data_IF_552013522605
#
_entry.id   IF_552013522605
#
_cell.length_a   1.000
_cell.length_b   1.000
_cell.length_c   1.000
_cell.angle_alpha   90.00
_cell.angle_beta   90.00
_cell.angle_gamma   90.00
#
_symmetry.space_group_name_H-M   'P 1'
#
loop_
_entity.id
_entity.type
_entity.pdbx_description
1 polymer ?
#
# COMPACT_ATOMS: atom_id res chain seq x y z
N UNK A 1 6.09 2.49 20.40
CA UNK A 1 5.26 4.18 20.09
C UNK A 1 6.05 5.01 19.62
N UNK A 2 6.89 5.75 20.44
CA UNK A 2 7.78 6.98 19.57
C UNK A 2 8.65 6.85 18.35
N UNK A 3 8.91 5.49 18.26
CA UNK A 3 9.82 5.40 17.20
C UNK A 3 8.71 5.46 15.86
N UNK A 4 7.66 4.58 15.91
CA UNK A 4 6.98 4.66 15.00
C UNK A 4 6.07 5.58 14.37
N UNK A 5 5.85 6.51 15.75
CA UNK A 5 5.71 7.95 15.93
C UNK A 5 6.43 8.90 14.60
N UNK A 6 7.73 8.35 14.76
CA UNK A 6 8.50 9.29 14.43
C UNK A 6 8.84 9.20 12.79
N UNK A 7 8.57 7.55 12.21
CA UNK A 7 9.07 7.38 11.16
C UNK A 7 7.46 7.88 10.38
N UNK A 8 6.27 7.56 11.19
CA UNK A 8 4.74 7.93 10.24
C UNK A 8 4.80 9.27 10.21
N UNK A 9 5.65 10.23 11.03
CA UNK A 9 5.89 11.74 10.99
C UNK A 9 6.51 11.87 9.31
N UNK A 10 8.18 11.16 8.99
CA UNK A 10 8.93 11.16 8.18
C UNK A 10 8.12 10.87 6.94
N UNK A 11 7.66 10.19 6.86
CA UNK A 11 6.70 9.02 5.95
C UNK A 11 6.12 10.35 5.52
N UNK A 12 4.87 11.04 6.28
CA UNK A 12 3.81 11.70 5.89
C UNK A 12 4.38 12.87 5.29
N UNK A 13 6.07 13.40 6.19
CA UNK A 13 6.64 14.79 5.38
C UNK A 13 7.23 14.18 3.97
N UNK A 14 7.78 13.10 3.81
CA UNK A 14 8.14 12.59 2.83
C UNK A 14 6.81 13.07 1.36
N UNK A 15 5.70 12.63 1.68
CA UNK A 15 4.71 12.03 0.62
C UNK A 15 4.10 13.90 0.57
N UNK A 16 4.13 14.48 1.53
CA UNK A 16 3.55 15.95 1.41
C UNK A 16 4.55 16.85 -0.10
N UNK A 17 5.79 16.26 0.27
CA UNK A 17 6.73 17.00 -0.50
C UNK A 17 7.02 16.21 -1.64
N UNK A 18 6.22 15.22 -2.47
CA UNK A 18 6.14 14.76 -3.14
C UNK A 18 4.79 15.67 -4.31
N UNK A 19 4.27 15.53 -3.64
CA UNK A 19 2.23 16.55 -3.87
C UNK A 19 2.75 17.70 -4.49
N UNK A 20 3.72 18.48 -3.79
CA UNK A 20 4.08 20.11 -3.87
C UNK A 20 4.78 19.72 -5.44
N UNK A 21 5.95 18.85 -5.59
CA UNK A 21 6.50 18.21 -7.13
C UNK A 21 5.49 18.27 -7.93
N UNK A 22 4.54 17.19 -7.84
CA UNK A 22 3.65 17.05 -8.71
C UNK A 22 2.66 18.44 -9.39
N UNK A 23 1.91 18.84 -8.33
CA UNK A 23 1.48 20.10 -8.17
C UNK A 23 2.24 21.49 -8.83
N UNK A 24 3.65 21.84 -8.70
CA UNK A 24 4.51 22.50 -9.70
C UNK A 24 4.60 21.84 -10.84
N UNK A 25 4.56 20.86 -11.01
CA UNK A 25 5.69 20.30 -12.39
C UNK A 25 4.25 20.14 -13.25
N UNK A 26 2.79 20.17 -13.20
CA UNK A 26 2.10 20.20 -14.73
C UNK A 26 1.50 21.18 -14.74
N UNK A 27 2.03 22.71 -14.32
CA UNK A 27 1.78 23.84 -15.32
C UNK A 27 2.55 24.41 -15.69
N UNK A 28 3.91 23.42 -15.66
CA UNK A 28 4.93 24.12 -16.63
C UNK A 28 5.10 22.75 -18.00
N UNK A 29 4.31 21.69 -18.25
CA UNK A 29 4.44 21.39 -19.37
C UNK A 29 3.39 21.24 -20.48
N UNK A 30 2.38 22.14 -19.82
CA UNK A 30 0.79 22.20 -20.93
C UNK A 30 1.60 24.24 -21.72
N UNK A 31 1.67 24.83 -20.29
CA UNK A 31 2.18 25.77 -21.29
C UNK A 31 3.75 25.92 -22.28
N UNK A 32 4.49 24.70 -22.33
CA UNK A 32 5.41 24.45 -22.89
C UNK A 32 5.16 24.14 -24.40
N UNK A 33 4.00 23.16 -24.55
CA UNK A 33 2.89 22.62 -25.98
C UNK A 33 2.65 23.14 -26.46
N UNK A 34 1.62 24.45 -25.69
CA UNK A 34 0.83 25.75 -26.07
C UNK A 34 1.77 26.68 -27.29
N UNK A 35 2.84 26.77 -26.67
CA UNK A 35 3.49 27.89 -27.09
C UNK A 35 4.09 27.60 -28.83
N UNK A 36 4.43 26.20 -28.44
CA UNK A 36 5.11 25.89 -29.62
C UNK A 36 4.35 25.43 -31.13
N UNK A 37 2.85 25.38 -30.83
CA UNK A 37 1.96 24.48 -31.80
C UNK A 37 1.60 26.23 -32.35
N UNK A 38 1.69 27.10 -31.57
CA UNK A 38 1.61 28.79 -32.05
C UNK A 38 2.26 29.39 -33.63
N UNK A 39 3.65 28.77 -33.57
CA UNK A 39 4.98 28.85 -34.03
C UNK A 39 5.04 27.66 -35.91
N UNK A 40 4.07 27.61 -35.60
CA UNK A 40 4.17 26.40 -36.93
C UNK A 40 2.86 26.39 -37.88
N UNK A 41 2.30 27.25 -37.53
CA UNK A 41 1.18 27.82 -38.71
C UNK A 41 1.21 28.84 -40.10
N UNK A 42 2.26 29.86 -39.67
CA UNK A 42 2.43 30.68 -40.52
C UNK A 42 4.28 30.48 -41.70
N UNK A 43 4.00 29.58 -42.24
CA UNK A 43 4.43 29.23 -43.50
C UNK A 43 3.84 28.55 -44.74
N UNK A 44 2.99 29.34 -45.52
CA UNK A 44 2.84 28.88 -46.85
C UNK A 44 1.85 29.30 -47.64
N UNK A 45 2.76 30.32 -48.07
CA UNK A 45 1.73 31.45 -49.69
C UNK A 45 2.62 32.14 -50.16
N UNK A 46 3.55 31.77 -51.33
CA UNK A 46 3.98 32.45 -52.20
C UNK A 46 3.51 31.82 -53.47
N UNK A 47 2.71 32.02 -54.60
CA UNK A 47 2.45 31.65 -55.85
C UNK A 47 3.28 32.46 -56.55
N UNK A 48 4.36 31.72 -57.65
CA UNK A 48 4.67 32.23 -58.47
C UNK A 48 4.22 32.60 -59.51
N UNK A 49 3.82 33.41 -60.52
CA UNK A 49 2.72 33.44 -61.95
C UNK A 49 4.64 33.21 -62.88
N UNK A 50 4.33 32.50 -63.70
CA UNK A 50 5.11 32.73 -65.28
C UNK A 50 4.23 32.50 -66.26
N UNK A 51 4.57 33.66 -66.59
CA UNK A 51 3.64 34.16 -68.19
C UNK A 51 4.74 33.57 -69.14
N UNK A 52 3.85 32.63 -70.11
CA UNK A 52 3.93 32.20 -71.91
C UNK A 52 4.04 33.28 -72.37
N UNK A 53 4.97 33.94 -73.22
CA UNK A 53 5.45 34.42 -74.23
C UNK A 53 5.42 33.77 -75.43
N UNK A 54 4.66 33.80 -76.48
CA UNK A 54 4.28 33.35 -77.75
C UNK A 54 5.28 34.55 -78.72
N UNK A 55 5.91 33.95 -79.58
CA UNK A 55 6.43 34.48 -81.00
C UNK A 55 5.38 34.14 -81.76
N UNK A 56 4.90 35.20 -82.26
CA UNK A 56 4.14 35.07 -83.40
C UNK A 56 5.04 35.07 -85.07
N UNK A 57 4.38 34.68 -86.46
CA UNK A 57 5.26 34.39 -86.94
C UNK A 57 6.04 35.71 -87.77
N UNK A 58 6.87 35.08 -89.14
CA UNK A 58 7.36 35.95 -89.85
C UNK A 58 7.09 34.80 -90.93
N UNK A 59 5.94 35.33 -91.91
CA UNK A 59 6.19 34.49 -93.48
C UNK A 59 6.35 35.90 -94.11
N UNK A 60 7.71 36.41 -94.82
CA UNK A 60 8.17 36.91 -96.00
C UNK A 60 7.92 36.42 -97.06
N UNK A 61 7.29 36.78 -97.65
CA UNK A 61 6.94 36.11 -99.26
C UNK A 61 7.61 36.78 -100.19
N UNK A 62 8.47 36.57 -100.42
CA UNK A 62 9.71 36.18 -101.43
C UNK A 62 9.08 36.38 -103.02
N UNK A 63 8.67 37.82 -103.61
CA UNK A 63 8.14 37.68 -104.86
C UNK A 63 9.58 37.78 -106.27
N UNK A 64 9.41 36.60 -106.81
CA UNK A 64 10.08 36.07 -107.63
C UNK A 64 10.11 36.91 -108.97
N UNK A 65 11.08 37.81 -109.10
CA UNK A 65 10.92 38.81 -110.63
C UNK A 65 11.13 37.88 -111.56
N UNK A 66 10.82 38.02 -113.01
CA UNK A 66 11.13 37.15 -113.93
C UNK A 66 11.86 37.11 -114.94
N UNK A 67 13.37 36.90 -114.28
CA UNK A 67 14.56 37.64 -115.16
C UNK A 67 14.79 36.53 -116.41
N UNK A 68 14.88 36.56 -117.77
CA UNK A 68 14.88 35.94 -118.69
C UNK A 68 16.75 35.55 -118.75
N UNK A 69 16.57 34.20 -118.82
CA UNK A 69 18.31 33.48 -119.05
C UNK A 69 19.32 34.14 -119.98
N UNK A 70 20.14 35.29 -119.29
CA UNK A 70 21.37 35.76 -119.76
C UNK A 70 22.43 34.19 -119.47
N UNK A 71 23.16 34.42 -120.86
CA UNK A 71 24.14 33.20 -120.50
C UNK A 71 25.55 33.67 -119.44
N UNK A 72 25.16 34.07 -118.39
CA UNK A 72 26.53 34.38 -117.22
C UNK A 72 26.30 33.48 -116.02
N UNK A 73 25.22 32.99 -116.23
CA UNK A 73 24.32 32.61 -114.56
C UNK A 73 24.94 31.07 -113.72
N UNK A 74 26.17 30.30 -114.32
CA UNK A 74 26.64 29.15 -114.65
C UNK A 74 27.78 29.88 -112.80
N UNK A 75 28.39 30.51 -112.92
CA UNK A 75 29.75 30.93 -112.38
C UNK A 75 29.01 31.11 -110.70
N UNK A 76 28.25 31.71 -110.32
CA UNK A 76 27.37 31.47 -108.91
C UNK A 76 26.93 30.31 -108.09
N UNK A 77 26.39 29.72 -109.13
CA UNK A 77 25.83 28.15 -109.14
C UNK A 77 27.05 27.53 -108.03
N UNK A 78 28.08 27.82 -108.08
CA UNK A 78 28.89 27.08 -107.56
C UNK A 78 29.03 27.32 -105.75
N UNK A 79 29.48 28.13 -105.38
CA UNK A 79 29.52 28.39 -104.16
C UNK A 79 28.10 28.42 -103.09
N UNK A 80 27.28 28.29 -104.21
CA UNK A 80 25.85 28.32 -103.26
C UNK A 80 25.51 26.73 -103.40
N UNK A 81 25.78 25.67 -104.22
CA UNK A 81 25.77 24.77 -104.29
C UNK A 81 26.79 23.83 -103.08
N UNK A 82 28.36 24.42 -102.80
CA UNK A 82 28.51 24.40 -101.84
C UNK A 82 28.49 24.59 -100.47
N UNK A 83 27.32 25.81 -100.25
CA UNK A 83 26.74 26.03 -99.15
C UNK A 83 25.96 25.52 -98.82
N UNK A 84 25.08 24.84 -99.75
CA UNK A 84 23.74 24.32 -99.58
C UNK A 84 24.25 22.98 -99.11
N UNK A 85 25.09 21.87 -99.77
CA UNK A 85 26.10 21.11 -99.09
C UNK A 85 26.48 20.99 -97.82
N UNK A 86 27.23 22.05 -97.33
CA UNK A 86 27.45 22.05 -96.10
C UNK A 86 26.20 22.29 -95.14
N UNK A 87 25.50 22.68 -95.50
CA UNK A 87 24.19 23.03 -94.31
C UNK A 87 23.22 21.44 -94.48
N UNK A 88 23.02 20.94 -95.61
CA UNK A 88 22.61 19.76 -95.82
C UNK A 88 23.47 18.80 -95.03
N UNK A 89 24.82 18.40 -94.65
CA UNK A 89 25.95 17.83 -93.98
C UNK A 89 25.37 18.13 -92.60
N UNK A 90 25.78 19.15 -92.07
CA UNK A 90 24.87 20.02 -91.08
C UNK A 90 24.13 19.45 -90.40
N UNK A 91 22.81 19.62 -91.18
CA UNK A 91 21.67 19.32 -90.90
C UNK A 91 21.20 17.94 -91.22
N UNK A 92 22.32 16.66 -91.88
CA UNK A 92 22.21 15.73 -91.41
C UNK A 92 23.35 14.78 -89.99
N UNK A 93 23.89 15.53 -90.12
CA UNK A 93 24.92 15.58 -88.86
C UNK A 93 24.13 15.67 -87.40
N UNK A 94 22.98 17.05 -87.58
CA UNK A 94 22.11 17.31 -86.51
C UNK A 94 20.78 15.77 -86.48
N UNK A 95 21.03 15.22 -87.51
CA UNK A 95 20.02 14.21 -87.22
C UNK A 95 20.34 12.99 -86.79
N UNK A 96 21.97 13.01 -86.97
CA UNK A 96 22.39 11.75 -86.84
C UNK A 96 22.39 12.06 -84.88
N UNK A 97 23.23 12.89 -84.57
CA UNK A 97 23.33 13.25 -83.10
C UNK A 97 22.25 12.97 -82.30
N UNK A 98 20.70 13.67 -82.56
CA UNK A 98 19.48 13.70 -82.15
C UNK A 98 19.33 11.97 -82.18
N UNK A 99 19.78 11.09 -83.45
CA UNK A 99 19.26 9.60 -82.71
C UNK A 99 20.12 9.08 -82.53
N UNK A 100 22.02 9.49 -82.19
CA UNK A 100 23.06 8.97 -81.36
C UNK A 100 21.78 9.33 -79.80
N UNK A 101 21.42 10.42 -79.75
CA UNK A 101 21.15 10.82 -78.20
C UNK A 101 20.11 9.62 -77.69
N UNK A 102 19.07 9.83 -79.08
CA UNK A 102 18.02 8.82 -78.38
C UNK A 102 18.43 7.37 -77.97
N UNK A 103 19.18 6.69 -79.25
CA UNK A 103 19.66 5.70 -78.74
C UNK A 103 20.64 5.37 -77.27
N UNK A 104 21.53 6.42 -76.96
CA UNK A 104 22.27 6.45 -75.70
C UNK A 104 21.73 6.71 -74.29
N UNK A 105 20.07 7.55 -74.36
CA UNK A 105 18.73 7.31 -73.84
C UNK A 105 18.30 5.98 -73.48
N UNK A 106 18.45 5.17 -74.51
CA UNK A 106 17.36 3.88 -74.91
C UNK A 106 18.40 2.72 -74.04
N UNK A 107 19.84 3.00 -74.26
CA UNK A 107 20.94 2.00 -73.93
C UNK A 107 20.54 1.47 -72.50
N UNK A 108 19.79 2.49 -71.10
CA UNK A 108 19.43 1.83 -69.86
C UNK A 108 18.13 0.63 -70.35
N UNK A 109 17.46 0.59 -71.03
CA UNK A 109 16.47 -0.47 -71.03
C UNK A 109 16.56 -1.32 -72.13
N UNK A 110 16.23 -2.43 -72.14
CA UNK A 110 16.21 -3.36 -72.92
C UNK A 110 17.20 -3.87 -74.40
N UNK A 111 17.53 -5.02 -74.34
CA UNK A 111 18.08 -5.73 -75.80
C UNK A 111 17.12 -6.27 -76.73
N UNK A 112 17.25 -5.86 -77.51
CA UNK A 112 17.09 -7.36 -78.85
C UNK A 112 17.00 -6.81 -80.30
N UNK A 113 16.99 -7.28 -81.20
CA UNK A 113 16.87 -7.21 -82.92
C UNK A 113 16.90 -5.82 -83.53
N UNK A 114 18.49 -6.10 -84.50
CA UNK A 114 18.40 -6.11 -85.82
C UNK A 114 18.18 -4.26 -86.58
N UNK A 115 19.39 -3.92 -87.14
CA UNK A 115 20.07 -3.49 -88.51
C UNK A 115 19.13 -2.50 -88.98
N UNK A 116 19.26 -1.44 -89.11
CA UNK A 116 18.65 -0.45 -90.56
C UNK A 116 19.92 0.13 -91.02
N UNK A 117 20.88 -0.34 -92.32
CA UNK A 117 21.94 0.21 -92.85
C UNK A 117 21.63 1.48 -93.36
N UNK A 118 21.47 3.10 -92.69
CA UNK A 118 21.20 3.72 -93.82
C UNK A 118 22.51 4.26 -94.17
N UNK A 119 22.66 4.27 -95.84
CA UNK A 119 23.99 4.42 -96.56
C UNK A 119 24.53 5.77 -96.03
N UNK A 120 25.64 5.59 -95.70
CA UNK A 120 26.38 6.88 -95.86
C UNK A 120 26.67 7.45 -97.11
N UNK A 121 26.16 8.39 -97.89
CA UNK A 121 26.18 8.76 -99.18
C UNK A 121 26.93 9.66 -98.86
N UNK A 122 28.50 10.50 -99.31
CA UNK A 122 28.66 11.19 -99.70
C UNK A 122 28.01 11.97 -101.26
N UNK A 123 27.29 12.99 -101.18
CA UNK A 123 26.47 13.28 -102.21
C UNK A 123 27.32 14.31 -103.35
N UNK A 124 27.94 14.04 -104.36
CA UNK A 124 28.68 15.22 -105.18
C UNK A 124 27.41 15.89 -106.28
N UNK A 125 26.12 14.80 -106.16
CA UNK A 125 25.08 15.57 -106.90
C UNK A 125 23.62 15.70 -105.86
N UNK A 126 23.10 17.14 -105.90
CA UNK A 126 21.93 16.81 -105.02
C UNK A 126 20.60 16.77 -105.86
N UNK A 127 19.76 15.79 -105.47
CA UNK A 127 18.56 15.92 -106.13
C UNK A 127 17.49 16.73 -105.82
N UNK A 128 16.63 17.07 -106.24
CA UNK A 128 15.86 18.46 -105.87
C UNK A 128 14.55 17.15 -104.99
N UNK A 129 14.64 17.59 -103.53
CA UNK A 129 13.71 17.22 -102.63
C UNK A 129 14.40 16.73 -101.47
N UNK A 130 15.83 16.37 -101.72
CA UNK A 130 16.37 15.58 -100.49
C UNK A 130 16.31 16.09 -99.19
N UNK A 131 16.95 17.87 -99.68
CA UNK A 131 16.96 18.50 -98.32
C UNK A 131 15.42 18.91 -97.19
N UNK A 132 14.41 18.87 -98.31
CA UNK A 132 12.59 18.73 -98.01
C UNK A 132 12.98 17.14 -97.08
N UNK A 133 13.26 16.12 -97.97
CA UNK A 133 13.29 15.04 -96.20
C UNK A 133 13.81 15.32 -95.25
N UNK A 134 15.30 15.28 -95.41
CA UNK A 134 16.13 15.68 -94.58
C UNK A 134 15.37 16.68 -93.35
N UNK A 135 14.82 17.76 -93.66
CA UNK A 135 13.79 18.47 -92.77
C UNK A 135 12.67 17.87 -92.22
N UNK A 136 11.96 17.75 -92.87
CA UNK A 136 10.71 15.89 -92.78
C UNK A 136 11.11 15.28 -91.63
N UNK A 137 12.19 14.22 -91.49
CA UNK A 137 12.71 13.68 -90.89
C UNK A 137 13.14 14.08 -89.34
N UNK A 138 14.34 15.62 -89.49
CA UNK A 138 14.18 16.09 -88.49
C UNK A 138 13.13 17.00 -87.59
N UNK A 139 12.43 17.18 -88.39
CA UNK A 139 10.86 17.65 -87.81
C UNK A 139 10.34 16.49 -87.31
N UNK A 140 10.02 14.81 -87.58
CA UNK A 140 9.61 14.31 -86.84
C UNK A 140 10.12 13.91 -85.68
N UNK A 141 11.36 13.50 -85.87
CA UNK A 141 12.62 13.32 -84.57
C UNK A 141 11.97 14.26 -83.90
N UNK A 142 12.05 15.61 -83.82
CA UNK A 142 11.87 16.52 -83.17
C UNK A 142 10.86 16.56 -82.57
N UNK A 143 9.51 15.92 -82.75
CA UNK A 143 7.87 16.15 -82.96
C UNK A 143 8.39 14.84 -81.68
N UNK A 144 8.73 13.44 -82.19
CA UNK A 144 8.64 12.79 -81.50
C UNK A 144 9.45 12.62 -79.88
N UNK A 145 10.43 13.46 -79.91
CA UNK A 145 11.23 13.95 -78.44
C UNK A 145 10.20 14.56 -78.08
N UNK A 146 9.02 15.67 -78.41
CA UNK A 146 8.33 17.10 -77.38
C UNK A 146 7.43 15.74 -77.15
N UNK A 147 7.25 14.69 -77.87
CA UNK A 147 6.15 13.73 -77.34
C UNK A 147 6.23 12.77 -76.67
N UNK A 148 7.50 11.89 -76.64
CA UNK A 148 8.11 11.12 -75.78
C UNK A 148 9.27 11.17 -74.59
N UNK A 149 9.67 12.22 -74.55
CA UNK A 149 10.78 12.83 -73.95
C UNK A 149 10.09 13.28 -72.27
N UNK A 150 9.96 12.26 -71.18
CA UNK A 150 10.28 12.54 -69.51
C UNK A 150 8.75 12.80 -69.56
N UNK A 151 8.91 14.44 -69.92
CA UNK A 151 7.66 14.98 -69.22
C UNK A 151 6.05 14.72 -69.00
N UNK A 152 5.76 13.93 -69.55
CA UNK A 152 4.56 13.11 -69.51
C UNK A 152 4.12 11.65 -68.30
N UNK A 153 5.44 10.77 -69.07
CA UNK A 153 5.14 10.18 -68.49
C UNK A 153 5.48 9.48 -67.31
N UNK A 154 6.76 10.92 -66.60
CA UNK A 154 6.80 11.05 -65.65
C UNK A 154 6.23 11.72 -64.31
N UNK A 155 5.32 12.72 -65.08
CA UNK A 155 4.47 13.21 -64.15
C UNK A 155 3.40 11.86 -64.10
N UNK A 156 2.83 11.19 -65.20
CA UNK A 156 1.68 10.03 -64.88
C UNK A 156 2.25 8.95 -63.60
N UNK A 157 3.69 8.85 -63.82
CA UNK A 157 4.74 7.96 -62.93
C UNK A 157 4.59 8.53 -60.96
N UNK A 158 4.50 9.95 -60.95
CA UNK A 158 4.83 10.48 -59.81
C UNK A 158 3.41 10.90 -59.39
N UNK A 159 2.35 11.24 -60.58
CA UNK A 159 0.94 11.32 -60.03
C UNK A 159 0.19 10.00 -59.61
N UNK A 160 0.70 9.09 -60.11
CA UNK A 160 0.40 7.47 -59.49
C UNK A 160 1.09 7.30 -58.10
N UNK A 161 1.98 7.46 -57.80
CA UNK A 161 2.68 7.29 -56.76
C UNK A 161 2.62 8.56 -55.91
N UNK A 162 2.07 9.57 -55.93
CA UNK A 162 1.35 10.63 -54.92
C UNK A 162 -0.45 10.14 -54.48
N UNK A 163 -0.94 9.46 -55.83
CA UNK A 163 -2.05 9.07 -55.09
C UNK A 163 -1.87 7.56 -54.70
N UNK A 164 -1.29 6.70 -54.95
CA UNK A 164 -0.96 5.33 -53.75
C UNK A 164 -0.09 5.85 -52.28
N UNK A 165 0.41 6.94 -52.16
CA UNK A 165 1.26 7.31 -51.06
C UNK A 165 -0.69 7.81 -50.10
N UNK A 166 -0.93 8.20 -50.87
CA UNK A 166 -2.32 9.20 -50.33
C UNK A 166 -3.33 7.94 -49.82
N UNK A 167 -3.48 7.08 -50.90
CA UNK A 167 -4.41 5.50 -50.25
C UNK A 167 -3.44 5.15 -49.03
N UNK A 168 -2.23 4.92 -48.67
CA UNK A 168 -1.48 4.38 -47.79
C UNK A 168 -1.46 5.37 -46.78
N UNK A 169 -1.36 6.66 -46.46
CA UNK A 169 -1.84 7.62 -45.23
C UNK A 169 -3.21 7.56 -44.89
N UNK A 170 -4.12 7.22 -45.86
CA UNK A 170 -5.95 7.13 -45.43
C UNK A 170 -5.82 5.16 -45.19
N UNK A 171 -5.15 4.88 -45.41
CA UNK A 171 -5.11 3.65 -44.70
C UNK A 171 -4.93 3.76 -43.56
N UNK A 172 -3.79 3.74 -43.36
CA UNK A 172 -2.88 4.45 -41.55
C UNK A 172 -3.64 5.25 -40.67
N UNK A 173 -4.38 5.88 -40.95
CA UNK A 173 -5.37 6.97 -40.87
C UNK A 173 -6.73 6.17 -40.26
N UNK A 174 -6.91 5.15 -40.90
CA UNK A 174 -8.12 4.10 -40.58
C UNK A 174 -7.50 3.23 -39.75
N UNK A 175 -5.92 2.48 -39.74
CA UNK A 175 -5.73 1.89 -38.88
C UNK A 175 -5.40 2.70 -37.36
N UNK A 176 -5.00 3.88 -37.07
CA UNK A 176 -4.85 4.51 -36.26
C UNK A 176 -6.30 4.87 -35.59
N UNK A 177 -6.85 4.78 -35.88
CA UNK A 177 -8.31 5.35 -35.60
C UNK A 177 -9.47 4.12 -35.17
N UNK A 178 -8.93 2.91 -35.81
CA UNK A 178 -9.32 1.64 -35.28
C UNK A 178 -8.21 1.17 -33.18
N UNK A 179 -6.98 1.83 -33.52
CA UNK A 179 -6.06 1.59 -32.88
C UNK A 179 -6.53 2.16 -31.37
N UNK A 180 -7.05 3.83 -31.73
CA UNK A 180 -8.03 4.30 -30.49
C UNK A 180 -9.18 3.87 -30.21
N UNK A 181 -9.94 3.32 -30.96
CA UNK A 181 -11.32 3.00 -30.36
C UNK A 181 -10.99 1.29 -29.62
N UNK A 182 -9.48 0.85 -29.85
CA UNK A 182 -9.38 -0.40 -28.86
C UNK A 182 -8.51 0.13 -27.30
N UNK A 183 -8.11 1.35 -27.90
CA UNK A 183 -7.36 1.69 -26.38
C UNK A 183 -8.80 2.35 -25.39
N UNK A 184 -9.79 2.95 -26.11
CA UNK A 184 -10.74 3.52 -25.07
C UNK A 184 -11.57 2.27 -24.81
N UNK A 185 -11.98 1.34 -25.76
CA UNK A 185 -12.04 -0.10 -24.96
C UNK A 185 -11.35 -0.59 -23.68
N UNK A 186 -10.16 -0.98 -23.40
CA UNK A 186 -9.33 -1.44 -22.86
C UNK A 186 -9.12 -0.20 -21.40
N UNK A 187 -9.27 0.91 -21.55
CA UNK A 187 -9.47 2.00 -20.82
C UNK A 187 -10.61 1.79 -19.81
N UNK A 188 -12.18 1.62 -20.84
CA UNK A 188 -13.23 1.18 -20.46
C UNK A 188 -13.31 -0.12 -18.97
N UNK A 189 -12.92 -1.30 -19.98
CA UNK A 189 -12.41 -2.49 -19.24
C UNK A 189 -11.45 -1.95 -18.23
N UNK A 190 -10.61 -1.57 -17.99
CA UNK A 190 -9.32 -1.14 -17.02
C UNK A 190 -10.29 -0.15 -15.59
N UNK A 191 -11.12 0.50 -16.30
CA UNK A 191 -11.72 1.60 -15.27
C UNK A 191 -13.21 0.56 -14.64
N UNK A 192 -13.61 -0.35 -15.26
CA UNK A 192 -14.88 -1.03 -14.77
C UNK A 192 -13.96 -2.47 -13.63
N UNK A 193 -12.44 -2.81 -14.16
CA UNK A 193 -11.65 -3.87 -12.96
C UNK A 193 -11.03 -3.06 -12.13
N UNK A 194 -10.82 -1.79 -11.90
CA UNK A 194 -10.32 -0.96 -10.81
C UNK A 194 -11.64 -0.40 -10.10
N UNK A 195 -12.85 0.09 -10.26
CA UNK A 195 -14.30 0.30 -9.32
C UNK A 195 -14.56 -1.41 -8.80
N UNK A 196 -14.60 -2.32 -9.13
CA UNK A 196 -14.98 -3.66 -8.85
C UNK A 196 -13.32 -4.06 -7.79
N UNK A 197 -11.93 -3.81 -8.40
CA UNK A 197 -11.20 -3.95 -7.06
C UNK A 197 -11.43 -3.33 -5.81
N UNK A 198 -11.73 -1.55 -6.18
CA UNK A 198 -11.63 -0.76 -4.72
C UNK A 198 -13.39 -1.29 -4.25
N UNK A 199 -14.43 -1.69 -4.75
CA UNK A 199 -15.50 -2.74 -4.13
C UNK A 199 -15.35 -3.69 -3.27
N UNK A 200 -14.27 -4.47 -3.78
CA UNK A 200 -14.12 -5.74 -3.07
C UNK A 200 -12.81 -5.41 -1.96
N UNK A 201 -11.80 -4.40 -1.79
CA UNK A 201 -11.15 -3.87 -0.72
C UNK A 201 -11.72 -3.34 -0.08
N UNK A 202 -13.02 -2.37 -0.02
CA UNK A 202 -14.03 -1.70 1.11
C UNK A 202 -14.84 -3.19 1.55
N UNK A 203 -15.20 -3.96 1.32
CA UNK A 203 -15.83 -5.23 1.49
C UNK A 203 -14.40 -5.94 2.42
N UNK A 204 -12.99 -6.31 2.06
CA UNK A 204 -12.30 -6.94 2.65
C UNK A 204 -12.15 -5.88 4.34
N UNK A 205 -11.58 -4.55 4.10
CA UNK A 205 -11.64 -3.71 4.96
C UNK A 205 -12.62 -3.90 5.65
N UNK A 206 -13.89 -3.70 5.83
CA UNK A 206 -15.25 -3.89 6.26
C UNK A 206 -15.61 -5.14 6.95
N UNK A 207 -14.86 -6.24 6.60
CA UNK A 207 -15.03 -7.40 7.07
C UNK A 207 -13.85 -7.71 8.11
N UNK A 208 -12.72 -6.89 8.11
CA UNK A 208 -11.40 -6.94 9.03
C UNK A 208 -12.33 -5.89 10.02
N UNK A 209 -12.76 -5.25 9.89
CA UNK A 209 -13.20 -4.15 10.89
C UNK A 209 -14.01 -4.76 11.89
N UNK A 210 -15.12 -5.84 11.40
CA UNK A 210 -16.14 -6.47 12.35
C UNK A 210 -15.41 -7.72 12.59
N UNK A 211 -14.29 -8.35 12.26
CA UNK A 211 -13.56 -9.02 12.95
C UNK A 211 -12.73 -8.56 14.39
N UNK A 212 -12.25 -7.56 13.93
CA UNK A 212 -11.59 -6.29 14.99
C UNK A 212 -12.79 -6.30 15.93
N UNK A 213 -13.94 -5.90 16.11
CA UNK A 213 -14.76 -5.58 16.65
C UNK A 213 -15.50 -7.10 17.50
N UNK A 214 -15.27 -8.72 16.93
CA UNK A 214 -15.54 -9.63 17.23
C UNK A 214 -14.58 -9.73 18.29
N UNK A 215 -13.34 -9.81 18.09
CA UNK A 215 -12.38 -10.06 18.95
C UNK A 215 -12.52 -9.06 20.32
N UNK A 216 -12.56 -7.75 20.57
CA UNK A 216 -12.49 -6.84 21.11
C UNK A 216 -13.91 -6.83 21.95
N UNK A 217 -14.92 -7.16 21.46
CA UNK A 217 -15.90 -8.02 22.62
C UNK A 217 -15.84 -9.17 23.02
N UNK A 218 -14.90 -9.96 22.42
CA UNK A 218 -14.20 -11.32 23.13
C UNK A 218 -13.40 -11.60 24.18
N UNK A 219 -12.61 -10.52 24.13
CA UNK A 219 -11.81 -10.06 24.77
C UNK A 219 -12.21 -9.70 25.96
N UNK A 220 -13.37 -8.55 25.89
CA UNK A 220 -13.95 -8.17 27.05
C UNK A 220 -14.72 -8.92 27.34
N UNK A 221 -15.70 -9.77 27.19
CA UNK A 221 -16.09 -10.63 28.03
C UNK A 221 -15.66 -11.77 28.64
N UNK A 222 -14.00 -12.16 28.05
CA UNK A 222 -12.94 -12.93 28.35
C UNK A 222 -12.25 -12.29 29.85
N UNK A 223 -12.13 -10.69 29.83
CA UNK A 223 -11.67 -9.85 30.87
C UNK A 223 -12.99 -9.84 32.38
N UNK A 224 -14.12 -9.64 31.90
CA UNK A 224 -15.39 -9.97 32.10
C UNK A 224 -15.54 -11.30 33.32
N UNK A 225 -15.54 -12.21 32.34
CA UNK A 225 -15.12 -13.39 33.00
C UNK A 225 -14.22 -13.61 34.23
N UNK A 226 -13.09 -13.24 33.50
CA UNK A 226 -12.42 -13.52 34.50
C UNK A 226 -11.93 -12.43 35.79
N UNK A 227 -12.76 -11.23 35.31
CA UNK A 227 -12.84 -10.76 37.11
C UNK A 227 -13.88 -11.39 37.62
N UNK A 228 -14.79 -11.61 37.33
CA UNK A 228 -16.02 -12.88 37.73
C UNK A 228 -15.26 -13.53 38.49
N UNK A 229 -14.82 -14.29 37.79
CA UNK A 229 -14.00 -15.64 38.46
C UNK A 229 -12.81 -15.57 39.85
N UNK A 230 -11.82 -14.42 39.77
CA UNK A 230 -11.20 -13.86 40.63
C UNK A 230 -12.54 -13.52 41.87
N UNK A 231 -13.01 -12.65 41.75
CA UNK A 231 -14.67 -12.08 42.88
C UNK A 231 -15.28 -13.65 43.28
N UNK A 232 -14.75 -14.37 42.60
CA UNK A 232 -15.45 -15.76 43.06
C UNK A 232 -14.30 -16.85 43.98
N UNK A 233 -13.31 -16.56 43.64
CA UNK A 233 -12.19 -16.76 44.73
C UNK A 233 -11.59 -16.08 45.99
N UNK A 234 -11.65 -14.74 45.89
CA UNK A 234 -11.86 -13.57 46.93
C UNK A 234 -12.69 -13.97 47.84
N UNK A 235 -14.23 -14.02 47.39
CA UNK A 235 -15.30 -14.43 47.94
C UNK A 235 -14.95 -15.77 48.94
N UNK A 236 -14.55 -16.99 48.34
CA UNK A 236 -14.45 -18.15 48.52
C UNK A 236 -13.28 -18.00 49.47
N UNK A 237 -12.06 -17.52 49.17
CA UNK A 237 -11.07 -17.11 50.48
C UNK A 237 -11.38 -16.35 51.90
N UNK A 238 -12.07 -15.67 51.41
CA UNK A 238 -13.00 -14.75 52.44
C UNK A 238 -13.48 -16.06 53.23
N UNK A 239 -14.33 -16.57 52.99
CA UNK A 239 -15.43 -17.59 53.65
C UNK A 239 -14.66 -18.51 54.10
N UNK A 240 -13.85 -19.14 53.54
CA UNK A 240 -12.36 -20.28 53.76
C UNK A 240 -11.66 -19.22 55.45
N UNK A 241 -11.63 -18.23 55.15
CA UNK A 241 -10.54 -17.65 56.36
C UNK A 241 -11.73 -17.45 57.89
N UNK A 242 -13.13 -17.64 57.78
CA UNK A 242 -14.02 -16.82 58.41
C UNK A 242 -14.38 -18.68 59.05
N UNK A 243 -14.32 -19.30 58.44
CA UNK A 243 -14.84 -20.76 58.70
C UNK A 243 -13.25 -20.99 59.69
N UNK A 244 -11.96 -20.82 58.87
CA UNK A 244 -10.88 -21.33 60.17
C UNK A 244 -10.76 -20.47 61.47
N UNK A 245 -10.98 -18.69 61.18
CA UNK A 245 -11.29 -18.40 62.53
C UNK A 245 -11.99 -19.03 63.31
N UNK A 246 -13.19 -19.50 62.64
CA UNK A 246 -14.50 -19.42 63.54
C UNK A 246 -14.14 -21.14 64.60
N UNK A 247 -13.63 -21.88 63.97
CA UNK A 247 -13.04 -23.48 63.95
C UNK A 247 -11.76 -23.13 65.14
N UNK A 248 -11.10 -21.84 65.12
CA UNK A 248 -10.04 -22.21 65.87
C UNK A 248 -10.58 -21.30 67.54
N UNK A 249 -11.18 -20.46 66.97
CA UNK A 249 -12.32 -19.39 68.51
C UNK A 249 -12.77 -20.71 68.93
N UNK A 250 -13.87 -22.01 68.55
CA UNK A 250 -14.67 -23.05 69.29
C UNK A 250 -13.41 -23.98 69.28
N UNK A 251 -12.30 -24.03 69.09
CA UNK A 251 -11.33 -24.93 69.56
C UNK A 251 -10.68 -24.31 71.23
N UNK A 252 -10.45 -23.38 71.07
CA UNK A 252 -10.20 -22.37 71.97
C UNK A 252 -11.36 -22.57 73.33
N UNK A 253 -12.34 -22.41 73.12
CA UNK A 253 -13.79 -22.00 74.20
C UNK A 253 -13.88 -23.86 74.73
N UNK A 254 -13.51 -25.06 73.91
CA UNK A 254 -13.39 -26.36 74.16
C UNK A 254 -12.44 -26.24 75.02
N UNK A 255 -11.00 -25.94 74.95
CA UNK A 255 -10.03 -26.02 75.58
C UNK A 255 -10.36 -25.03 77.16
N UNK A 256 -10.79 -23.81 77.06
CA UNK A 256 -11.11 -23.59 78.35
C UNK A 256 -12.24 -23.67 78.93
N UNK A 257 -13.17 -24.82 78.34
CA UNK A 257 -14.00 -25.42 78.85
C UNK A 257 -13.61 -26.47 79.84
N UNK A 258 -13.14 -27.54 78.70
CA UNK A 258 -12.11 -28.83 80.15
C UNK A 258 -11.05 -28.17 81.04
N UNK A 259 -10.52 -27.11 80.79
CA UNK A 259 -9.83 -26.46 82.44
C UNK A 259 -10.63 -25.79 83.02
N UNK A 260 -12.13 -25.77 83.10
CA UNK A 260 -12.40 -25.31 84.13
C UNK A 260 -13.16 -26.41 84.44
N UNK A 261 -13.56 -27.25 84.00
CA UNK A 261 -14.29 -28.47 84.48
C UNK A 261 -12.76 -28.72 85.17
N UNK A 262 -11.64 -28.89 85.03
CA UNK A 262 -10.35 -29.42 85.96
C UNK A 262 -10.51 -28.83 87.34
N UNK A 263 -10.87 -27.54 87.27
CA UNK A 263 -10.76 -26.65 88.19
C UNK A 263 -11.82 -26.77 89.38
N UNK A 264 -13.00 -27.07 88.80
CA UNK A 264 -14.17 -27.83 89.17
C UNK A 264 -14.56 -29.05 89.92
N UNK A 265 -13.58 -29.82 89.05
CA UNK A 265 -13.38 -31.42 89.58
C UNK A 265 -12.20 -31.10 91.00
N UNK A 266 -11.28 -30.83 90.51
CA UNK A 266 -10.20 -30.04 92.03
C UNK A 266 -11.13 -29.98 93.06
N UNK A 267 -11.62 -28.44 92.93
CA UNK A 267 -12.43 -27.42 94.13
C UNK A 267 -13.62 -28.60 94.59
N UNK A 268 -14.10 -29.60 94.43
CA UNK A 268 -14.87 -30.71 94.43
C UNK A 268 -13.89 -31.87 95.36
N UNK A 269 -12.95 -32.19 94.66
CA UNK A 269 -11.88 -32.66 95.67
C UNK A 269 -11.31 -32.89 97.07
N UNK A 270 -11.30 -30.95 96.71
CA UNK A 270 -10.53 -30.24 97.77
C UNK A 270 -11.75 -30.19 99.19
N UNK A 271 -12.84 -29.90 98.68
CA UNK A 271 -14.13 -29.92 99.44
C UNK A 271 -14.63 -30.83 100.03
N UNK A 272 -14.56 -31.94 99.57
CA UNK A 272 -14.76 -33.46 100.02
C UNK A 272 -13.18 -34.13 100.97
N UNK A 273 -11.97 -34.06 100.94
CA UNK A 273 -11.23 -33.98 101.86
C UNK A 273 -11.77 -32.88 103.02
N UNK A 274 -11.63 -32.01 102.47
CA UNK A 274 -11.97 -31.01 104.19
C UNK A 274 -13.49 -31.65 104.83
N UNK A 275 -14.30 -31.90 104.27
CA UNK A 275 -15.29 -32.76 105.14
C UNK A 275 -15.18 -33.77 105.56
N UNK A 276 -14.38 -34.80 104.79
CA UNK A 276 -13.81 -36.27 105.57
C UNK A 276 -12.96 -35.62 106.98
N UNK A 277 -11.85 -34.61 106.84
CA UNK A 277 -11.25 -33.88 107.89
C UNK A 277 -11.92 -33.78 109.07
N UNK A 278 -13.14 -32.99 108.18
CA UNK A 278 -14.08 -32.55 109.43
C UNK A 278 -15.05 -33.54 110.52
N UNK A 279 -15.26 -34.90 109.51
CA UNK A 279 -16.16 -35.48 110.14
C UNK A 279 -15.26 -36.56 111.37
N UNK A 280 -14.12 -36.59 110.87
CA UNK A 280 -12.79 -37.70 111.76
C UNK A 280 -12.45 -36.55 113.27
N UNK A 281 -12.15 -35.38 112.68
CA UNK A 281 -12.55 -34.02 114.17
C UNK A 281 -14.06 -34.13 115.04
N UNK A 282 -14.88 -34.38 114.45
CA UNK A 282 -16.27 -34.86 114.97
C UNK A 282 -16.10 -35.87 116.12
N UNK A 283 -15.74 -37.07 115.60
CA UNK A 283 -15.55 -38.51 116.34
C UNK A 283 -14.48 -38.27 117.27
N UNK A 284 -13.33 -37.60 116.83
CA UNK A 284 -12.27 -37.33 117.95
C UNK A 284 -12.74 -36.68 119.22
N UNK A 285 -13.14 -35.48 118.93
CA UNK A 285 -14.00 -34.79 119.84
C UNK A 285 -15.00 -35.40 120.74
N UNK A 286 -15.96 -36.41 120.03
CA UNK A 286 -16.97 -37.18 120.75
C UNK A 286 -16.22 -38.11 121.34
N UNK A 287 -15.14 -38.67 120.97
CA UNK A 287 -14.64 -39.80 121.95
C UNK A 287 -13.67 -39.31 122.94
N UNK A 288 -13.32 -38.20 123.12
CA UNK A 288 -12.70 -37.04 124.12
C UNK A 288 -13.78 -36.41 124.95
N UNK A 289 -14.64 -36.60 124.67
CA UNK A 289 -16.11 -35.93 125.44
C UNK A 289 -16.93 -37.10 126.51
N UNK A 290 -16.76 -38.49 125.76
CA UNK A 290 -17.19 -39.53 126.27
C UNK A 290 -16.14 -39.81 127.36
N UNK A 291 -14.42 -39.85 127.32
CA UNK A 291 -13.80 -40.44 128.20
C UNK A 291 -13.68 -39.45 129.13
N UNK A 292 -13.64 -38.34 129.15
CA UNK A 292 -13.87 -37.17 130.14
C UNK A 292 -15.17 -37.27 130.86
N UNK A 293 -16.53 -37.69 130.56
CA UNK A 293 -17.26 -38.18 131.28
C UNK A 293 -17.02 -39.73 131.55
N UNK A 294 -16.87 -40.50 131.21
CA UNK A 294 -16.34 -42.04 132.24
C UNK A 294 -15.57 -41.57 132.87
N UNK A 295 -14.42 -40.78 132.82
CA UNK A 295 -13.81 -40.50 134.26
C UNK A 295 -14.34 -39.33 134.98
N UNK A 296 -15.35 -38.16 134.73
CA UNK A 296 -15.91 -37.74 135.92
C UNK A 296 -16.99 -39.10 136.64
N UNK A 297 -17.09 -39.91 135.86
CA UNK A 297 -18.26 -40.48 136.49
C UNK A 297 -17.53 -41.74 137.12
N UNK A 298 -16.64 -41.98 137.26
CA UNK A 298 -15.54 -42.79 137.97
C UNK A 298 -14.85 -42.52 139.02
N UNK A 299 -14.19 -40.80 139.17
CA UNK A 299 -14.18 -39.78 139.70
C UNK A 299 -15.12 -39.61 141.23
N UNK A 300 -16.42 -39.40 140.24
CA UNK A 300 -17.19 -39.08 140.99
C UNK A 300 -17.76 -40.42 142.14
N UNK A 301 -17.57 -41.74 141.61
CA UNK A 301 -17.97 -42.99 142.11
C UNK A 301 -16.79 -43.62 143.05
N UNK A 302 -15.81 -42.76 142.79
CA UNK A 302 -14.76 -42.98 143.94
C UNK A 302 -14.69 -41.95 145.42
N UNK A 303 -15.30 -41.17 144.72
CA UNK A 303 -15.52 -39.96 145.73
C UNK A 303 -16.72 -40.57 146.69
N UNK A 304 -17.64 -40.93 145.96
CA UNK A 304 -18.92 -41.85 146.67
C UNK A 304 -18.73 -42.80 147.39
N UNK A 305 -17.38 -42.98 147.68
CA UNK A 305 -16.93 -44.51 148.49
C UNK A 305 -16.25 -43.94 149.74
N UNK A 306 -16.25 -42.77 149.96
CA UNK A 306 -15.39 -42.30 151.49
C UNK A 306 -16.30 -41.57 151.99
N UNK A 307 -16.40 -41.29 153.38
CA UNK A 307 -17.17 -40.96 154.19
C UNK A 307 -16.89 -39.46 154.81
N UNK A 308 -17.23 -38.43 155.01
CA UNK A 308 -17.27 -36.76 155.49
C UNK A 308 -15.94 -36.99 156.19
N UNK A 309 -15.51 -35.20 156.38
CA UNK A 309 -15.74 -33.73 156.21
C UNK A 309 -14.22 -33.05 156.49
N UNK A 310 -14.13 -31.91 156.30
CA UNK A 310 -14.07 -31.15 155.14
C UNK A 310 -13.26 -29.41 155.09
N UNK A 311 -12.99 -28.78 154.05
CA UNK A 311 -12.71 -27.75 154.37
C UNK A 311 -10.99 -27.09 154.75
N UNK A 312 -10.28 -25.87 154.68
CA UNK A 312 -10.62 -24.63 154.40
C UNK A 312 -9.70 -24.19 153.07
N UNK A 313 -10.11 -23.58 151.95
CA UNK A 313 -9.48 -22.48 150.63
C UNK A 313 -8.78 -21.53 151.24
N UNK A 314 -8.40 -21.03 150.31
CA UNK A 314 -8.50 -19.83 149.57
C UNK A 314 -7.08 -19.06 149.38
N UNK A 315 -6.78 -17.53 148.20
CA UNK A 315 -7.24 -17.56 147.32
C UNK A 315 -6.18 -16.43 147.00
N UNK A 316 -6.30 -16.95 144.82
CA UNK A 316 -5.82 -15.41 143.72
C UNK A 316 -5.50 -15.70 142.93
N UNK A 317 -5.84 -15.54 141.75
CA UNK A 317 -5.97 -14.15 141.02
C UNK A 317 -4.51 -13.97 140.53
N UNK A 318 -4.02 -13.29 139.45
CA UNK A 318 -5.05 -13.52 137.61
C UNK A 318 -3.52 -13.22 137.20
N UNK A 319 -4.09 -13.66 135.14
CA UNK A 319 -4.95 -13.48 134.64
C UNK A 319 -4.74 -13.10 133.10
N UNK A 320 -5.22 -13.35 132.22
CA UNK A 320 -5.00 -12.97 130.85
C UNK A 320 -3.97 -14.15 130.10
N UNK A 321 -4.53 -15.22 129.13
CA UNK A 321 -5.73 -14.99 128.35
C UNK A 321 -5.54 -13.87 127.03
N UNK A 322 -4.57 -14.25 126.32
CA UNK A 322 -4.54 -13.15 124.92
C UNK A 322 -4.86 -14.54 123.80
N UNK A 323 -5.98 -14.23 122.96
CA UNK A 323 -6.53 -14.64 122.07
C UNK A 323 -6.55 -13.72 120.78
N UNK A 324 -6.33 -14.58 119.73
CA UNK A 324 -6.44 -14.07 118.34
C UNK A 324 -6.48 -12.83 117.97
N UNK A 325 -5.16 -12.69 117.06
CA UNK A 325 -4.90 -11.53 116.34
C UNK A 325 -4.61 -11.75 114.77
N UNK A 326 -4.90 -13.12 114.06
CA UNK A 326 -4.48 -13.43 112.46
C UNK A 326 -5.51 -13.87 111.63
N UNK A 327 -6.65 -13.11 111.59
CA UNK A 327 -7.76 -12.96 110.84
C UNK A 327 -7.53 -12.20 109.70
N UNK A 328 -7.57 -13.03 108.23
CA UNK A 328 -8.07 -12.85 107.10
C UNK A 328 -7.07 -11.06 106.42
N UNK A 329 -5.88 -11.58 106.24
CA UNK A 329 -5.69 -10.44 104.69
C UNK A 329 -5.88 -11.68 103.74
N UNK A 330 -5.90 -12.00 102.89
CA UNK A 330 -5.59 -12.77 101.89
C UNK A 330 -6.72 -13.21 100.77
N UNK A 331 -8.28 -12.16 100.85
CA UNK A 331 -8.92 -12.25 100.06
C UNK A 331 -9.03 -10.39 99.36
N UNK A 332 -8.01 -10.28 98.40
CA UNK A 332 -8.63 -8.69 97.91
C UNK A 332 -7.52 -8.41 96.88
N UNK A 333 -6.72 -9.01 96.26
CA UNK A 333 -6.05 -9.14 94.99
C UNK A 333 -6.32 -10.44 93.61
N UNK A 334 -7.30 -10.15 93.55
CA UNK A 334 -7.64 -11.16 91.88
C UNK A 334 -8.43 -10.61 91.18
N UNK A 335 -8.74 -9.54 91.10
CA UNK A 335 -10.20 -8.61 90.01
C UNK A 335 -9.93 -7.38 89.44
N UNK A 336 -8.28 -7.44 89.10
CA UNK A 336 -8.15 -6.33 88.38
C UNK A 336 -6.70 -6.98 87.63
N UNK A 337 -6.99 -7.35 86.17
CA UNK A 337 -5.81 -7.95 85.54
C UNK A 337 -7.20 -8.78 84.54
N UNK A 338 -7.42 -7.81 83.36
CA UNK A 338 -8.33 -8.93 82.12
C UNK A 338 -9.24 -7.42 81.88
N UNK A 339 -8.45 -6.88 80.97
CA UNK A 339 -8.72 -5.45 80.01
C UNK A 339 -8.43 -5.61 78.92
#
# INVERSE_FOLDING_TARGET
MRRAEEEVAEVTARHAAILDRLREGDGKAENSLLNEIHLSFNRDSEKGDLKRRRCDDIEEELEVDEIVPDSSFSDLFGPLKEEVLEVCGQLRALVDHIRQQEKNSLTSLETLSSSSSTSSHSFTHFKVGMLMELVKELRGLILALLRGRGVRSDSLSLEAEVHHLREALEALQIDLQAKLHDIQRQESLVRSLQQQLEICRVKEEGLQEQIQVLQSDLEDTHLSKDQLIRKAWDVRDQAVARKNKAEIELAKARIESLQVNSQLLEAVQQKVELSQQLEQWQVDMQSLLDEQLKEKLRSQELARRKPSTPSVESNQSQGGSTRTARFLRLLRRRSRDDS
#
